data_IF_813074387341
#
_entry.id   IF_813074387341
#
_cell.length_a   1.000
_cell.length_b   1.000
_cell.length_c   1.000
_cell.angle_alpha   90.00
_cell.angle_beta   90.00
_cell.angle_gamma   90.00
#
_symmetry.space_group_name_H-M   'P 1'
#
loop_
_entity.id
_entity.type
_entity.pdbx_description
1 polymer ?
#
# COMPACT_ATOMS: atom_id res chain seq x y z
N UNK A 1 -31.03 59.06 -1.35
CA UNK A 1 -29.82 58.47 -1.39
C UNK A 1 -29.59 57.59 -0.53
N UNK A 2 -29.30 58.13 0.83
CA UNK A 2 -28.82 57.21 2.33
C UNK A 2 -29.69 56.16 2.36
N UNK A 3 -31.01 56.47 2.20
CA UNK A 3 -31.85 54.74 2.65
C UNK A 3 -31.65 53.69 1.59
N UNK A 4 -31.11 54.12 0.10
CA UNK A 4 -30.81 53.32 -0.88
C UNK A 4 -29.43 52.38 -0.64
N UNK A 5 -28.38 53.12 -0.57
CA UNK A 5 -27.33 52.30 0.01
C UNK A 5 -27.45 51.81 1.01
N UNK A 6 -28.06 51.69 2.27
CA UNK A 6 -28.55 50.85 3.54
C UNK A 6 -29.12 49.47 3.16
N UNK A 7 -29.95 49.77 2.27
CA UNK A 7 -30.35 48.48 1.41
C UNK A 7 -29.47 47.71 0.70
N UNK A 8 -28.44 48.36 0.05
CA UNK A 8 -27.34 47.71 -1.14
C UNK A 8 -26.60 47.08 -0.23
N UNK A 9 -26.12 47.72 0.96
CA UNK A 9 -24.99 46.81 1.99
C UNK A 9 -25.84 45.90 2.84
N UNK A 10 -26.56 45.56 3.06
CA UNK A 10 -27.81 44.78 3.49
C UNK A 10 -27.63 43.92 2.96
N UNK A 11 -28.18 44.12 1.59
CA UNK A 11 -28.42 42.82 0.82
C UNK A 11 -27.05 42.37 0.59
N UNK A 12 -25.70 43.01 0.25
CA UNK A 12 -24.50 42.10 0.31
C UNK A 12 -24.29 41.76 1.32
N UNK A 13 -24.40 42.12 2.41
CA UNK A 13 -23.82 41.53 3.63
C UNK A 13 -24.96 40.37 3.58
N UNK A 14 -26.20 39.79 3.64
CA UNK A 14 -27.02 38.84 3.30
C UNK A 14 -26.25 37.83 2.69
N UNK A 15 -25.86 38.16 1.02
CA UNK A 15 -25.30 37.20 -0.29
C UNK A 15 -23.75 36.72 0.34
N UNK A 16 -23.39 37.63 1.35
CA UNK A 16 -21.96 37.38 1.49
C UNK A 16 -22.03 35.99 2.53
N UNK A 17 -22.56 36.40 3.98
CA UNK A 17 -23.07 35.00 4.65
C UNK A 17 -23.33 33.58 3.95
N UNK A 18 -24.26 34.04 3.09
CA UNK A 18 -25.35 32.75 2.41
C UNK A 18 -23.92 32.35 1.68
N UNK A 19 -22.60 32.78 1.00
CA UNK A 19 -21.53 32.31 0.25
C UNK A 19 -20.98 31.42 1.57
N UNK A 20 -20.54 32.42 2.07
CA UNK A 20 -19.67 32.20 3.52
C UNK A 20 -19.85 30.61 3.62
N UNK A 21 -21.11 30.19 4.18
CA UNK A 21 -22.12 29.32 4.92
C UNK A 21 -22.23 28.30 3.45
N UNK A 22 -22.40 28.59 2.67
CA UNK A 22 -22.25 27.33 1.08
C UNK A 22 -20.60 26.60 1.35
N UNK A 23 -19.70 27.63 1.25
CA UNK A 23 -18.58 27.26 1.37
C UNK A 23 -18.13 26.32 2.75
N UNK A 24 -18.54 26.52 4.23
CA UNK A 24 -18.15 25.98 5.20
C UNK A 24 -18.85 24.61 4.94
N UNK A 25 -20.01 24.49 3.94
CA UNK A 25 -20.72 22.86 4.00
C UNK A 25 -19.90 22.45 2.91
N UNK A 26 -19.45 23.45 2.05
CA UNK A 26 -19.21 22.31 0.86
C UNK A 26 -17.68 21.45 1.46
N UNK A 27 -16.87 22.44 2.28
CA UNK A 27 -15.34 22.18 2.54
C UNK A 27 -15.85 20.85 3.90
N UNK A 28 -16.53 20.61 4.43
CA UNK A 28 -17.16 20.10 5.55
C UNK A 28 -17.26 18.81 4.93
N UNK A 29 -17.88 18.44 3.76
CA UNK A 29 -18.41 17.34 3.01
C UNK A 29 -17.35 17.14 1.89
N UNK A 30 -16.39 18.12 1.58
CA UNK A 30 -15.44 17.44 0.69
C UNK A 30 -14.34 16.72 1.66
N UNK A 31 -14.47 17.52 3.14
CA UNK A 31 -13.32 16.55 4.11
C UNK A 31 -13.59 15.28 4.42
N UNK A 32 -15.46 14.91 4.33
CA UNK A 32 -15.89 13.99 5.65
C UNK A 32 -16.17 12.67 4.16
N UNK A 33 -15.91 13.09 2.99
CA UNK A 33 -15.74 12.73 1.81
C UNK A 33 -14.35 12.16 1.43
N UNK A 34 -13.00 12.72 1.47
CA UNK A 34 -11.95 12.45 1.64
C UNK A 34 -11.09 10.97 2.84
N UNK A 35 -12.37 11.27 4.22
CA UNK A 35 -11.89 10.64 4.79
C UNK A 35 -12.30 9.21 4.57
N UNK A 36 -13.39 9.11 4.37
CA UNK A 36 -14.01 8.01 3.70
C UNK A 36 -12.97 7.50 2.98
N UNK A 37 -12.19 7.84 2.08
CA UNK A 37 -11.69 7.65 0.78
C UNK A 37 -10.36 6.76 1.63
N UNK A 38 -9.63 7.60 2.53
CA UNK A 38 -8.73 7.13 3.13
C UNK A 38 -8.81 5.73 4.02
N UNK A 39 -10.20 5.56 4.30
CA UNK A 39 -10.13 4.54 4.96
C UNK A 39 -10.17 2.90 3.87
N UNK A 40 -11.18 3.65 2.74
CA UNK A 40 -11.11 2.44 1.40
C UNK A 40 -9.64 2.16 1.36
N UNK A 41 -8.75 3.00 0.76
CA UNK A 41 -7.28 2.94 0.35
C UNK A 41 -6.39 2.29 1.76
N UNK A 42 -6.64 2.83 2.71
CA UNK A 42 -6.52 1.62 3.64
C UNK A 42 -6.80 0.02 3.99
N UNK A 43 -7.54 -0.18 4.25
CA UNK A 43 -8.49 -1.29 3.81
C UNK A 43 -7.98 -2.45 2.55
N UNK A 44 -7.75 -1.43 1.25
CA UNK A 44 -7.45 -1.68 0.27
C UNK A 44 -5.84 -2.31 0.61
N UNK A 45 -5.00 -1.49 1.16
CA UNK A 45 -4.00 -1.67 1.42
C UNK A 45 -3.63 -2.86 1.98
N UNK A 46 -4.20 -2.85 3.28
CA UNK A 46 -4.36 -4.33 4.47
C UNK A 46 -4.77 -5.45 3.80
N UNK A 47 -5.65 -5.61 2.82
CA UNK A 47 -6.30 -6.47 2.10
C UNK A 47 -4.95 -7.44 1.31
N UNK A 48 -3.71 -6.62 0.64
CA UNK A 48 -2.75 -7.34 0.04
C UNK A 48 -1.42 -7.14 1.30
N UNK A 49 -2.10 -6.94 2.72
CA UNK A 49 -0.99 -6.91 3.38
C UNK A 49 0.26 -5.74 3.48
N UNK A 50 -0.45 -4.86 3.01
CA UNK A 50 0.40 -3.53 2.92
C UNK A 50 0.29 -3.01 4.45
N UNK A 51 1.27 -1.96 4.62
CA UNK A 51 0.66 -0.70 5.83
C UNK A 51 0.95 0.31 4.60
N UNK A 52 0.02 1.51 5.38
CA UNK A 52 -0.17 2.67 5.01
C UNK A 52 0.43 3.76 5.75
N UNK A 53 0.77 4.49 5.27
CA UNK A 53 1.75 5.64 6.23
C UNK A 53 1.15 6.19 7.25
N UNK A 54 1.82 6.77 8.43
CA UNK A 54 1.01 7.15 8.85
C UNK A 54 0.42 8.99 8.68
N UNK A 55 -1.10 8.61 9.50
CA UNK A 55 -2.22 10.06 9.52
C UNK A 55 -1.96 10.56 10.47
N UNK A 56 -1.45 12.39 9.75
CA UNK A 56 -1.08 13.90 10.48
C UNK A 56 -2.29 14.67 9.87
N UNK A 57 -3.57 14.67 9.80
CA UNK A 57 -4.46 15.72 9.51
C UNK A 57 -5.17 16.47 10.18
N UNK A 58 -5.21 17.71 9.78
CA UNK A 58 -6.26 18.44 10.53
C UNK A 58 -7.56 18.55 10.52
N UNK A 59 -7.63 18.74 11.74
CA UNK A 59 -9.14 18.19 11.06
C UNK A 59 -9.69 19.25 10.72
N UNK A 60 -10.60 18.74 9.56
CA UNK A 60 -11.79 19.93 9.02
C UNK A 60 -10.74 20.12 8.05
N UNK A 61 -9.64 19.85 7.64
CA UNK A 61 -9.29 20.34 6.40
C UNK A 61 -8.81 19.13 5.65
N UNK A 62 -10.01 19.29 4.07
CA UNK A 62 -9.57 18.16 3.32
C UNK A 62 -8.14 18.04 2.61
N UNK A 63 -7.58 18.84 2.44
CA UNK A 63 -5.94 19.26 1.57
C UNK A 63 -5.03 17.54 2.37
N UNK A 64 -5.26 17.57 3.70
CA UNK A 64 -4.24 16.88 4.33
C UNK A 64 -4.90 15.41 3.93
N UNK A 65 -6.03 14.91 4.20
CA UNK A 65 -6.41 13.23 3.59
C UNK A 65 -6.51 13.78 2.34
N UNK A 66 -6.19 14.10 0.81
CA UNK A 66 -6.26 13.99 -0.35
C UNK A 66 -4.66 14.02 -0.44
N UNK A 67 -3.59 14.84 0.12
CA UNK A 67 -2.41 14.64 -0.32
C UNK A 67 -1.80 13.39 0.30
N UNK A 68 -2.34 13.12 1.49
CA UNK A 68 -2.31 11.18 1.88
C UNK A 68 -2.48 10.37 0.79
N UNK A 69 -4.06 10.31 0.37
CA UNK A 69 -4.58 9.66 -0.51
C UNK A 69 -3.45 9.70 -1.74
N UNK A 70 -2.78 10.64 -2.86
CA UNK A 70 -2.05 10.56 -4.07
C UNK A 70 -0.38 10.47 -3.33
N UNK A 71 -0.02 10.32 -2.36
CA UNK A 71 1.38 9.60 -1.74
C UNK A 71 1.17 7.86 -1.77
N UNK A 72 0.15 7.71 -1.21
CA UNK A 72 -0.53 6.44 -1.02
C UNK A 72 -0.30 5.37 -2.79
N UNK A 73 -1.73 6.50 -3.32
CA UNK A 73 -1.22 6.15 -4.69
C UNK A 73 -0.14 5.52 -5.75
N UNK A 74 0.53 6.84 -5.67
CA UNK A 74 1.67 6.82 -6.41
C UNK A 74 2.55 5.55 -5.31
N UNK A 75 2.62 5.17 -4.22
CA UNK A 75 3.27 4.18 -3.77
C UNK A 75 3.06 2.34 -4.61
N UNK A 76 1.39 2.57 -4.53
CA UNK A 76 0.65 1.16 -5.14
C UNK A 76 1.24 0.65 -6.28
N UNK A 77 2.13 0.91 -7.06
CA UNK A 77 2.66 0.32 -8.00
C UNK A 77 4.00 -0.37 -7.68
N UNK A 78 4.58 0.16 -6.53
CA UNK A 78 5.86 -0.64 -5.85
C UNK A 78 5.06 -1.51 -5.17
N UNK A 79 4.26 -1.74 -4.53
CA UNK A 79 3.56 -2.82 -3.71
C UNK A 79 3.08 -3.98 -4.42
N UNK A 80 2.14 -3.50 -5.96
CA UNK A 80 1.86 -4.05 -6.23
C UNK A 80 2.85 -5.59 -7.03
N UNK A 81 4.07 -4.93 -7.78
CA UNK A 81 5.46 -4.90 -8.53
C UNK A 81 5.60 -6.57 -7.43
N UNK A 82 6.34 -5.46 -5.81
CA UNK A 82 6.91 -6.28 -5.03
C UNK A 82 5.89 -7.95 -4.37
N UNK A 83 4.45 -7.47 -4.18
CA UNK A 83 3.28 -8.34 -4.17
C UNK A 83 3.75 -9.99 -5.43
N UNK A 84 3.88 -9.10 -6.51
CA UNK A 84 4.01 -10.17 -7.80
C UNK A 84 4.91 -10.53 -7.21
N UNK A 85 5.99 -10.14 -7.02
CA UNK A 85 7.24 -11.47 -6.56
C UNK A 85 7.27 -12.20 -6.00
N UNK A 86 6.95 -11.48 -5.02
CA UNK A 86 6.53 -12.51 -3.82
C UNK A 86 5.64 -13.74 -4.11
N UNK A 87 4.77 -13.60 -4.71
CA UNK A 87 4.19 -14.70 -5.55
C UNK A 87 4.75 -15.67 -6.28
N UNK A 88 5.03 -14.81 -7.33
CA UNK A 88 6.10 -15.66 -7.97
C UNK A 88 6.77 -16.56 -7.71
N UNK A 89 7.76 -16.48 -6.70
CA UNK A 89 9.03 -16.51 -5.82
C UNK A 89 8.02 -17.80 -4.38
N UNK A 90 7.09 -17.45 -4.29
CA UNK A 90 6.49 -18.57 -3.60
C UNK A 90 5.62 -19.71 -4.06
N UNK A 91 5.22 -19.50 -5.39
CA UNK A 91 4.84 -20.31 -6.71
C UNK A 91 5.86 -20.96 -6.74
N UNK A 92 7.06 -20.32 -7.20
CA UNK A 92 8.11 -21.64 -7.99
C UNK A 92 8.63 -22.36 -7.19
N UNK A 93 9.07 -22.02 -5.35
CA UNK A 93 9.32 -22.78 -4.20
C UNK A 93 8.30 -23.76 -3.96
N UNK A 94 6.83 -23.32 -4.36
CA UNK A 94 6.24 -24.78 -3.92
C UNK A 94 6.15 -25.71 -4.79
N UNK A 95 6.31 -25.18 -6.24
CA UNK A 95 6.19 -26.63 -7.06
C UNK A 95 7.46 -27.22 -7.05
N UNK A 96 8.65 -26.11 -7.03
CA UNK A 96 10.16 -27.16 -6.75
C UNK A 96 10.10 -27.85 -5.85
N UNK A 97 9.49 -27.76 -4.51
CA UNK A 97 9.16 -28.55 -2.96
C UNK A 97 8.96 -29.81 -3.26
N UNK A 98 7.64 -29.53 -4.35
CA UNK A 98 6.63 -31.14 -4.56
C UNK A 98 7.62 -31.51 -5.19
N UNK A 99 8.14 -31.24 -6.61
CA UNK A 99 9.08 -32.59 -7.33
C UNK A 99 10.06 -32.87 -6.58
N UNK A 100 10.69 -32.33 -5.85
CA UNK A 100 11.54 -32.71 -4.72
C UNK A 100 10.96 -34.17 -3.89
N UNK A 101 10.11 -33.24 -3.15
CA UNK A 101 9.43 -34.47 -2.31
C UNK A 101 8.67 -35.63 -3.30
N UNK A 102 8.52 -35.86 -4.34
CA UNK A 102 8.19 -36.88 -5.44
C UNK A 102 9.40 -37.66 -5.83
N UNK A 103 10.64 -37.03 -5.45
CA UNK A 103 12.20 -37.82 -6.13
C UNK A 103 12.76 -37.03 -7.38
N UNK A 104 12.36 -36.00 -7.84
CA UNK A 104 12.48 -35.52 -8.90
C UNK A 104 14.24 -34.96 -8.66
N UNK A 105 15.16 -35.45 -9.01
CA UNK A 105 16.71 -35.19 -9.49
C UNK A 105 17.01 -33.84 -10.04
N UNK A 106 16.17 -33.65 -11.39
CA UNK A 106 16.31 -32.76 -11.97
C UNK A 106 16.07 -31.11 -11.03
N UNK A 107 15.86 -31.32 -9.71
CA UNK A 107 15.42 -29.90 -9.16
C UNK A 107 16.57 -29.86 -8.17
N UNK A 108 17.90 -30.45 -7.74
CA UNK A 108 19.04 -30.45 -7.47
C UNK A 108 19.82 -30.16 -8.24
N UNK A 109 19.91 -30.64 -9.70
CA UNK A 109 20.87 -30.01 -10.89
C UNK A 109 20.47 -28.52 -11.70
N UNK A 110 19.12 -28.19 -11.19
CA UNK A 110 18.72 -26.90 -11.45
C UNK A 110 19.27 -26.21 -10.66
N UNK A 111 19.21 -26.66 -9.46
CA UNK A 111 19.75 -25.51 -8.10
C UNK A 111 21.35 -25.13 -8.03
N UNK A 112 22.37 -26.32 -8.55
CA UNK A 112 23.47 -26.89 -8.94
C UNK A 112 24.29 -25.83 -10.23
N UNK A 113 23.08 -25.55 -11.02
CA UNK A 113 23.63 -25.45 -12.27
C UNK A 113 24.49 -23.79 -12.30
N UNK A 114 25.22 -23.42 -13.14
CA UNK A 114 25.84 -22.46 -13.10
C UNK A 114 25.05 -21.23 -13.96
N UNK A 115 24.54 -22.07 -15.25
CA UNK A 115 23.72 -21.47 -16.12
C UNK A 115 22.42 -20.68 -15.44
N UNK A 116 22.35 -19.34 -15.45
CA UNK A 116 21.24 -18.80 -15.33
C UNK A 116 20.03 -19.17 -16.28
N UNK A 117 18.70 -19.22 -15.84
CA UNK A 117 17.25 -19.43 -16.55
C UNK A 117 16.71 -18.27 -17.36
N UNK A 118 16.27 -18.29 -18.08
CA UNK A 118 15.76 -17.56 -18.71
C UNK A 118 14.50 -17.96 -19.38
N UNK A 119 13.96 -16.01 -19.62
CA UNK A 119 12.58 -15.92 -19.93
C UNK A 119 12.29 -17.24 -21.23
N UNK A 120 13.40 -17.65 -22.25
CA UNK A 120 13.34 -18.90 -23.47
C UNK A 120 12.76 -19.99 -22.63
N UNK A 121 13.15 -20.31 -21.56
CA UNK A 121 13.41 -21.49 -20.88
C UNK A 121 11.81 -21.82 -20.22
N UNK A 122 10.96 -20.76 -20.37
CA UNK A 122 9.72 -20.82 -19.67
C UNK A 122 8.45 -20.39 -20.24
N UNK A 123 8.90 -20.38 -22.03
CA UNK A 123 8.19 -19.94 -23.18
C UNK A 123 7.36 -21.38 -23.81
N UNK A 124 6.77 -20.99 -23.89
CA UNK A 124 5.87 -22.63 -24.94
C UNK A 124 5.58 -23.51 -24.19
N UNK A 125 5.24 -23.38 -22.62
CA UNK A 125 5.14 -24.32 -21.88
C UNK A 125 4.60 -25.66 -22.68
N UNK A 126 4.72 -26.69 -22.38
CA UNK A 126 4.02 -28.18 -22.41
C UNK A 126 3.04 -28.38 -21.89
N UNK A 127 1.92 -29.08 -22.23
CA UNK A 127 1.01 -29.35 -22.17
C UNK A 127 0.14 -30.30 -20.71
N UNK A 128 1.46 -30.37 -20.48
CA UNK A 128 1.53 -31.00 -19.36
C UNK A 128 2.38 -30.03 -18.13
N UNK A 129 3.25 -29.18 -18.26
CA UNK A 129 3.56 -28.35 -17.57
C UNK A 129 2.00 -27.62 -16.97
N UNK A 130 1.87 -26.98 -18.12
CA UNK A 130 0.54 -26.43 -18.01
C UNK A 130 -1.02 -26.96 -17.01
N UNK A 131 -0.61 -28.00 -17.13
CA UNK A 131 -1.68 -29.19 -16.21
C UNK A 131 -1.15 -28.97 -14.89
N UNK A 132 0.18 -28.62 -14.74
CA UNK A 132 0.51 -28.84 -13.33
C UNK A 132 0.49 -27.66 -12.40
N UNK A 133 0.96 -26.49 -13.31
CA UNK A 133 1.16 -25.51 -13.10
C UNK A 133 -0.80 -24.85 -12.90
N UNK A 134 -1.63 -25.58 -13.50
CA UNK A 134 -2.82 -25.10 -12.94
C UNK A 134 -3.48 -25.92 -11.63
N UNK A 135 -2.95 -27.10 -11.60
CA UNK A 135 -3.27 -28.33 -10.61
C UNK A 135 -3.05 -27.46 -8.81
N UNK A 136 -1.48 -26.98 -9.13
CA UNK A 136 -0.51 -26.12 -8.01
C UNK A 136 -1.71 -25.25 -8.00
N UNK A 137 -2.18 -24.25 -8.22
CA UNK A 137 -3.05 -23.05 -8.20
C UNK A 137 -4.12 -23.86 -8.07
N UNK A 138 -5.29 -25.07 -8.13
CA UNK A 138 -6.19 -25.03 -7.66
C UNK A 138 -6.09 -25.55 -6.58
N UNK A 139 -5.32 -26.77 -5.91
CA UNK A 139 -5.35 -27.48 -5.25
C UNK A 139 -4.57 -26.70 -3.86
N UNK A 140 -3.94 -26.00 -4.51
CA UNK A 140 -2.64 -25.43 -2.94
C UNK A 140 -2.60 -24.02 -3.04
N UNK A 141 -3.10 -23.33 -4.54
CA UNK A 141 -2.89 -21.70 -4.33
C UNK A 141 -4.33 -20.57 -3.80
N UNK A 142 -5.57 -21.32 -4.19
CA UNK A 142 -6.36 -21.63 -3.95
C UNK A 142 -6.86 -21.97 -2.48
N UNK A 143 -6.41 -22.91 -2.05
CA UNK A 143 -6.50 -23.78 -0.64
C UNK A 143 -6.04 -23.41 0.47
N UNK A 144 -5.33 -22.20 0.60
CA UNK A 144 -4.50 -22.09 1.32
C UNK A 144 -2.91 -21.06 0.98
N UNK A 145 -2.45 -21.36 0.00
CA UNK A 145 -1.35 -21.04 -0.18
C UNK A 145 -1.06 -19.33 -0.63
N UNK A 146 -2.25 -18.58 -0.92
CA UNK A 146 -2.70 -17.84 -0.67
C UNK A 146 -2.27 -16.78 0.44
N UNK A 147 -3.03 -16.97 1.31
CA UNK A 147 -2.87 -16.93 2.95
C UNK A 147 -1.50 -17.04 3.59
N UNK A 148 -1.01 -18.25 3.15
CA UNK A 148 0.09 -18.18 3.49
C UNK A 148 1.68 -17.00 3.31
N UNK A 149 1.36 -17.01 1.54
CA UNK A 149 2.20 -16.01 0.91
C UNK A 149 1.85 -14.85 1.68
N UNK A 150 0.66 -14.26 1.62
CA UNK A 150 0.28 -12.83 2.48
C UNK A 150 0.48 -12.90 3.85
N UNK A 151 0.77 -13.98 5.03
CA UNK A 151 1.00 -13.43 6.07
C UNK A 151 2.89 -13.49 5.95
N UNK A 152 3.70 -14.62 5.10
CA UNK A 152 5.29 -14.31 4.96
C UNK A 152 5.24 -12.44 4.38
N UNK A 153 4.34 -11.76 4.00
CA UNK A 153 4.88 -10.68 3.11
C UNK A 153 4.44 -9.62 4.19
N UNK A 154 3.29 -10.27 5.65
CA UNK A 154 3.15 -8.96 6.58
C UNK A 154 3.66 -9.47 7.81
N UNK A 155 4.55 -10.43 7.64
CA UNK A 155 5.51 -10.64 8.53
C UNK A 155 7.28 -9.52 8.38
N UNK A 156 7.13 -9.62 7.23
CA UNK A 156 8.44 -9.12 6.54
C UNK A 156 8.01 -7.57 6.58
N UNK A 157 7.05 -7.02 6.38
CA UNK A 157 7.13 -5.77 6.68
C UNK A 157 7.07 -5.03 7.62
N UNK A 158 5.86 -5.63 8.47
CA UNK A 158 5.87 -5.73 10.29
C UNK A 158 7.98 -5.44 10.52
N UNK A 159 8.30 -5.96 10.19
CA UNK A 159 10.05 -6.16 10.44
C UNK A 159 10.77 -5.01 10.11
N UNK A 160 9.86 -4.31 8.45
CA UNK A 160 10.80 -3.11 8.24
C UNK A 160 9.92 -2.03 9.04
N UNK A 161 8.93 -1.99 9.44
CA UNK A 161 7.75 -0.97 9.57
C UNK A 161 8.84 -0.84 11.18
N UNK A 162 8.91 -1.96 12.00
CA UNK A 162 9.41 -2.12 13.27
C UNK A 162 11.01 -1.31 13.44
N UNK A 163 12.20 -1.64 12.65
CA UNK A 163 13.06 -1.33 12.30
C UNK A 163 13.10 0.37 11.77
N UNK A 164 12.14 0.61 10.85
CA UNK A 164 12.07 2.30 10.74
C UNK A 164 11.77 3.15 11.68
N UNK A 165 10.79 2.60 12.82
CA UNK A 165 10.50 3.44 13.98
C UNK A 165 11.32 3.50 14.69
N UNK A 166 12.45 2.12 14.90
CA UNK A 166 13.39 2.43 16.07
C UNK A 166 14.77 3.22 15.73
N UNK A 167 15.26 3.31 13.88
CA UNK A 167 15.76 4.13 13.67
C UNK A 167 15.28 5.83 13.61
N UNK A 168 14.12 6.23 13.31
CA UNK A 168 13.31 7.17 13.76
C UNK A 168 13.67 8.07 14.66
N UNK A 169 13.22 7.08 15.85
CA UNK A 169 13.06 7.21 17.62
C UNK A 169 15.02 7.30 17.97
N UNK A 170 15.74 6.81 17.18
CA UNK A 170 17.57 7.14 17.79
C UNK A 170 18.03 8.34 17.48
N UNK A 171 17.31 8.46 15.82
CA UNK A 171 17.79 9.65 15.30
C UNK A 171 17.02 10.83 16.04
N UNK A 172 15.82 11.35 16.62
CA UNK A 172 15.51 12.00 17.66
C UNK A 172 15.61 12.05 18.64
N UNK A 173 16.53 11.26 19.05
CA UNK A 173 16.95 10.71 20.69
C UNK A 173 18.50 11.59 20.05
N UNK A 174 19.36 11.70 18.66
CA UNK A 174 20.60 12.06 18.37
C UNK A 174 20.36 13.72 18.04
N UNK A 175 19.24 14.23 17.98
CA UNK A 175 18.51 15.48 17.40
C UNK A 175 18.90 16.32 19.51
N UNK A 176 17.99 15.44 19.81
CA UNK A 176 17.67 16.10 21.63
C UNK A 176 18.98 16.06 22.46
N UNK A 177 20.41 15.08 22.19
CA UNK A 177 21.54 15.22 22.62
C UNK A 177 22.31 16.45 22.36
N UNK A 178 22.57 16.42 20.77
CA UNK A 178 23.05 17.42 20.01
C UNK A 178 22.45 19.11 20.83
N UNK A 179 21.32 18.95 20.80
CA UNK A 179 21.08 20.48 21.43
C UNK A 179 21.11 20.98 22.81
N UNK A 180 21.71 20.17 23.45
CA UNK A 180 22.29 19.94 25.20
C UNK A 180 23.42 20.61 25.19
N UNK A 181 24.48 20.48 23.88
CA UNK A 181 25.74 20.45 24.55
C UNK A 181 26.00 21.90 23.82
N UNK A 182 25.62 23.07 23.70
CA UNK A 182 26.18 24.34 23.75
C UNK A 182 25.40 25.15 24.62
N UNK A 183 26.16 24.49 25.62
CA UNK A 183 26.22 26.04 26.75
C UNK A 183 27.80 25.95 27.20
#
# INVERSE_FOLDING_TARGET
MKKQNEKLVNNGQIIWKKNVEELRSSKKRCYEKSMECVKKVRTSFASVGAFSSEENFIRGDPEGPIGWINHEVEAFEEILNSRGDICAFSGARGIATILERKGCEHVKSLAQSETALSSEDIKDPSAEASLVGGKFFTDIWDNGGREMAQEIIRKSEKGIHDARKVAEAAEKSADLEGQIGID
#
